data_IF_769426574196
#
_entry.id   IF_769426574196
#
_cell.length_a   1.000
_cell.length_b   1.000
_cell.length_c   1.000
_cell.angle_alpha   90.00
_cell.angle_beta   90.00
_cell.angle_gamma   90.00
#
_symmetry.space_group_name_H-M   'P 1'
#
loop_
_entity.id
_entity.type
_entity.pdbx_description
1 polymer ?
#
# COMPACT_ATOMS: atom_id res chain seq x y z
N UNK A 1 -68.45 8.82 5.79
CA UNK A 1 -67.51 10.00 5.71
C UNK A 1 -67.18 10.19 6.62
N UNK A 2 -65.41 10.25 7.00
CA UNK A 2 -64.87 10.60 7.81
C UNK A 2 -63.42 10.35 7.02
N UNK A 3 -62.74 11.59 7.12
CA UNK A 3 -61.53 11.91 6.20
C UNK A 3 -60.12 11.09 6.71
N UNK A 4 -59.50 11.03 5.80
CA UNK A 4 -57.96 10.93 5.80
C UNK A 4 -57.33 11.97 6.53
N UNK A 5 -56.62 11.80 7.85
CA UNK A 5 -55.31 12.71 7.81
C UNK A 5 -54.29 12.20 7.64
N UNK A 6 -53.66 12.42 6.45
CA UNK A 6 -51.51 12.33 6.16
C UNK A 6 -51.42 13.22 7.02
N UNK A 7 -50.19 12.26 8.01
CA UNK A 7 -49.74 13.28 8.62
C UNK A 7 -48.14 13.48 7.73
N UNK A 8 -48.05 14.63 7.59
CA UNK A 8 -47.13 14.98 6.50
C UNK A 8 -45.65 15.39 7.30
N UNK A 9 -44.99 14.66 6.52
CA UNK A 9 -43.28 14.95 7.42
C UNK A 9 -42.55 16.44 6.98
N UNK A 10 -42.96 17.38 8.00
CA UNK A 10 -42.18 18.47 8.21
C UNK A 10 -40.88 18.85 7.11
N UNK A 11 -40.50 19.57 6.08
CA UNK A 11 -39.19 19.74 5.68
C UNK A 11 -38.31 20.37 6.50
N UNK A 12 -37.24 20.01 7.30
CA UNK A 12 -36.43 20.80 7.55
C UNK A 12 -35.60 21.48 6.97
N UNK A 13 -35.42 22.59 6.98
CA UNK A 13 -34.93 23.60 6.15
C UNK A 13 -33.26 23.52 6.74
N UNK A 14 -32.61 23.07 5.21
CA UNK A 14 -31.14 22.78 5.12
C UNK A 14 -30.78 24.14 5.09
N UNK A 15 -29.88 24.75 6.04
CA UNK A 15 -29.02 26.05 5.91
C UNK A 15 -28.12 25.94 4.63
N UNK A 16 -27.89 27.34 4.03
CA UNK A 16 -26.77 27.14 3.16
C UNK A 16 -25.43 27.38 3.90
N UNK A 17 -24.19 26.59 3.69
CA UNK A 17 -22.83 26.19 4.18
C UNK A 17 -22.24 27.63 3.80
N UNK A 18 -22.10 29.16 3.58
CA UNK A 18 -21.51 29.66 3.51
C UNK A 18 -19.78 29.75 3.94
N UNK A 19 -19.28 28.69 3.43
CA UNK A 19 -17.66 28.27 2.75
C UNK A 19 -17.04 29.80 2.89
N UNK A 20 -16.48 30.52 3.89
CA UNK A 20 -15.32 31.48 3.76
C UNK A 20 -13.91 31.01 3.05
N UNK A 21 -13.81 31.12 1.64
CA UNK A 21 -12.79 30.70 1.54
C UNK A 21 -11.95 31.67 1.59
N UNK A 22 -10.71 31.09 2.60
CA UNK A 22 -9.95 32.45 3.50
C UNK A 22 -8.56 32.30 2.69
N UNK A 23 -8.53 33.26 1.48
CA UNK A 23 -7.37 33.63 0.79
C UNK A 23 -6.03 33.74 1.35
N UNK A 24 -5.62 32.51 1.21
CA UNK A 24 -3.93 33.04 2.40
C UNK A 24 -2.77 33.71 0.75
N UNK A 25 -2.94 34.92 1.18
CA UNK A 25 -1.89 35.61 0.68
C UNK A 25 -0.62 35.50 1.37
N UNK A 26 0.17 34.60 1.40
CA UNK A 26 1.66 34.21 1.63
C UNK A 26 2.70 34.51 0.37
N UNK A 27 3.24 35.28 -0.03
CA UNK A 27 4.19 35.67 -0.91
C UNK A 27 5.26 35.04 -0.32
N UNK A 28 5.88 33.95 -0.11
CA UNK A 28 6.69 33.60 0.17
C UNK A 28 7.71 33.87 -0.87
N UNK A 29 8.77 34.73 -0.89
CA UNK A 29 9.77 34.94 -1.45
C UNK A 29 10.91 33.34 -1.82
N UNK A 30 10.40 32.92 -2.98
CA UNK A 30 11.91 32.18 -3.24
C UNK A 30 13.30 32.90 -3.15
N UNK A 31 14.42 32.95 -2.54
CA UNK A 31 15.73 33.32 -2.43
C UNK A 31 15.61 31.84 -3.77
N UNK A 32 16.54 33.06 -5.04
CA UNK A 32 17.12 31.99 -6.17
C UNK A 32 18.66 31.40 -5.56
N UNK A 33 18.63 29.89 -5.81
CA UNK A 33 19.73 29.43 -5.26
C UNK A 33 20.51 29.70 -6.33
N UNK A 34 21.79 30.10 -6.24
CA UNK A 34 23.12 30.18 -6.44
C UNK A 34 23.88 29.00 -7.09
N UNK A 35 23.78 28.76 -8.07
CA UNK A 35 24.55 27.57 -8.96
C UNK A 35 25.83 27.69 -8.94
N UNK A 36 26.45 28.00 -7.91
CA UNK A 36 27.95 27.90 -7.61
C UNK A 36 28.26 26.96 -7.74
N UNK A 37 29.52 27.18 -9.29
CA UNK A 37 30.20 25.70 -9.33
C UNK A 37 30.75 24.27 -9.79
N UNK A 38 30.18 24.27 -10.96
CA UNK A 38 30.01 22.38 -11.27
C UNK A 38 31.80 22.81 -11.53
N UNK A 39 32.14 21.72 -10.85
CA UNK A 39 33.62 21.23 -10.90
C UNK A 39 33.88 20.66 -12.53
N UNK A 40 34.72 21.47 -12.58
CA UNK A 40 35.56 20.68 -14.16
C UNK A 40 36.20 19.62 -13.79
N UNK A 41 36.11 18.03 -14.01
CA UNK A 41 36.82 17.17 -13.91
C UNK A 41 38.01 17.56 -15.08
N UNK A 42 38.88 18.16 -14.97
CA UNK A 42 40.36 18.86 -16.21
C UNK A 42 41.18 17.48 -15.38
N UNK A 43 41.76 16.76 -16.09
CA UNK A 43 43.07 16.53 -16.09
C UNK A 43 43.91 15.97 -15.37
N UNK A 44 44.17 14.64 -15.63
CA UNK A 44 45.53 13.44 -15.20
C UNK A 44 45.01 11.97 -15.86
N UNK A 45 45.29 11.91 -17.15
CA UNK A 45 45.67 10.41 -17.70
C UNK A 45 47.36 9.53 -16.88
N UNK A 46 46.98 9.87 -15.33
CA UNK A 46 47.72 9.37 -14.60
C UNK A 46 47.34 8.01 -15.00
N UNK A 47 48.16 7.03 -15.70
CA UNK A 47 48.60 5.14 -15.68
C UNK A 47 48.86 4.81 -14.57
N UNK A 48 47.37 5.20 -13.54
CA UNK A 48 47.23 3.83 -12.69
C UNK A 48 46.88 2.65 -12.68
N UNK A 49 47.76 1.70 -13.22
CA UNK A 49 47.51 0.10 -12.63
C UNK A 49 47.93 -0.41 -11.48
N UNK A 50 46.37 0.50 -10.58
CA UNK A 50 46.30 -0.49 -9.28
C UNK A 50 45.41 -1.69 -9.67
N UNK A 51 45.79 -2.95 -10.18
CA UNK A 51 45.44 -4.10 -9.68
C UNK A 51 45.08 -4.10 -8.20
N UNK A 52 43.53 -3.77 -7.43
CA UNK A 52 43.51 -4.47 -6.20
C UNK A 52 43.29 -5.47 -6.53
N UNK A 53 44.00 -6.41 -5.57
CA UNK A 53 44.05 -7.42 -5.61
C UNK A 53 43.49 -7.65 -4.14
N UNK A 54 42.09 -8.84 -4.33
CA UNK A 54 41.38 -9.23 -3.19
C UNK A 54 40.05 -8.39 -2.74
N UNK A 55 39.67 -7.89 -3.44
CA UNK A 55 38.23 -7.66 -3.42
C UNK A 55 37.22 -9.22 -2.73
N UNK A 56 37.08 -9.65 -1.59
CA UNK A 56 36.25 -11.26 -1.31
C UNK A 56 35.11 -10.80 -2.30
N UNK A 57 34.30 -11.59 -2.89
CA UNK A 57 33.49 -11.45 -3.42
C UNK A 57 31.92 -10.87 -2.50
N UNK A 58 31.34 -9.87 -2.50
CA UNK A 58 30.23 -9.34 -2.14
C UNK A 58 29.16 -9.96 -3.39
N UNK A 59 28.67 -10.93 -2.53
CA UNK A 59 27.40 -11.46 -3.21
C UNK A 59 26.42 -10.64 -2.42
N UNK A 60 25.62 -9.56 -3.51
CA UNK A 60 24.45 -8.30 -3.57
C UNK A 60 23.75 -9.47 -2.75
N UNK A 61 23.10 -9.58 -1.86
CA UNK A 61 22.03 -10.53 -1.48
C UNK A 61 20.78 -10.51 -2.55
N UNK A 62 20.14 -11.69 -3.07
CA UNK A 62 18.93 -11.41 -4.30
C UNK A 62 18.11 -10.93 -3.81
N UNK A 63 17.38 -9.49 -4.40
CA UNK A 63 16.14 -9.03 -3.84
C UNK A 63 15.17 -9.92 -3.57
N UNK A 64 14.84 -10.24 -2.07
CA UNK A 64 13.81 -11.02 -1.02
C UNK A 64 12.53 -10.60 -1.38
N UNK A 65 11.77 -11.03 -1.36
CA UNK A 65 10.24 -10.39 -1.86
C UNK A 65 9.41 -11.58 -0.48
N UNK A 66 8.86 -10.36 0.11
CA UNK A 66 7.95 -11.08 1.30
C UNK A 66 6.27 -11.07 0.89
N UNK A 67 5.97 -11.46 1.02
CA UNK A 67 4.36 -11.70 1.09
C UNK A 67 3.42 -11.44 2.03
N UNK A 68 2.74 -11.06 1.99
CA UNK A 68 1.78 -10.48 2.86
C UNK A 68 0.36 -10.50 2.44
N UNK A 69 -0.06 -11.74 2.72
CA UNK A 69 -1.74 -12.09 3.01
C UNK A 69 -2.69 -11.78 3.87
N UNK A 70 -3.71 -10.92 3.44
CA UNK A 70 -4.40 -10.20 4.40
C UNK A 70 -6.16 -11.15 3.77
N UNK A 71 -6.42 -11.12 5.11
CA UNK A 71 -7.88 -12.11 4.95
C UNK A 71 -8.82 -11.27 5.50
N UNK A 72 -10.00 -11.30 5.51
CA UNK A 72 -11.53 -11.15 6.40
C UNK A 72 -11.67 -12.24 7.26
N UNK A 73 -11.58 -12.14 8.92
CA UNK A 73 -11.79 -12.75 9.41
C UNK A 73 -12.85 -14.32 9.52
N UNK A 74 -12.88 -15.32 10.37
CA UNK A 74 -13.97 -15.75 9.29
C UNK A 74 -15.29 -15.91 9.81
N UNK A 75 -15.31 -14.95 10.85
CA UNK A 75 -16.58 -14.55 11.50
C UNK A 75 -17.40 -13.36 10.89
N UNK A 76 -16.52 -12.50 9.52
CA UNK A 76 -16.93 -12.05 8.85
C UNK A 76 -17.43 -12.15 7.51
N UNK A 77 -18.54 -11.28 7.33
CA UNK A 77 -19.12 -11.66 6.15
C UNK A 77 -18.05 -10.72 5.19
N UNK A 78 -18.30 -11.41 3.81
CA UNK A 78 -16.91 -11.12 2.95
C UNK A 78 -18.73 -11.07 1.64
N UNK A 79 -19.08 -9.58 1.44
CA UNK A 79 -20.06 -9.67 0.28
C UNK A 79 -19.37 -9.57 -0.54
N UNK A 80 -18.20 -9.35 -1.40
CA UNK A 80 -17.70 -9.41 -2.43
C UNK A 80 -17.38 -11.14 -2.69
N UNK A 81 -16.68 -12.03 -2.14
CA UNK A 81 -16.27 -13.24 -1.91
C UNK A 81 -17.94 -14.35 -2.25
N UNK A 82 -19.13 -13.74 -1.76
CA UNK A 82 -20.55 -14.11 -1.71
C UNK A 82 -20.96 -13.57 -3.07
N UNK A 83 -20.31 -12.25 -3.71
CA UNK A 83 -21.09 -11.94 -5.03
C UNK A 83 -20.14 -12.81 -6.29
N UNK A 84 -18.82 -13.61 -5.92
CA UNK A 84 -18.03 -13.95 -6.38
C UNK A 84 -18.62 -15.26 -6.79
N UNK A 85 -18.92 -16.05 -5.63
CA UNK A 85 -19.28 -17.84 -5.30
C UNK A 85 -21.03 -17.66 -6.07
N UNK A 86 -22.09 -16.66 -6.04
CA UNK A 86 -23.32 -16.55 -6.61
C UNK A 86 -23.40 -16.63 -8.18
N UNK A 87 -21.96 -16.24 -8.64
CA UNK A 87 -21.78 -16.04 -10.10
C UNK A 87 -21.28 -17.10 -10.83
N UNK A 88 -20.31 -17.76 -10.02
CA UNK A 88 -19.51 -19.31 -10.46
C UNK A 88 -20.54 -20.02 -11.25
N UNK A 89 -21.91 -20.57 -10.87
CA UNK A 89 -22.74 -21.11 -11.55
C UNK A 89 -23.01 -21.51 -13.10
N UNK A 90 -23.48 -19.94 -12.63
CA UNK A 90 -23.82 -19.31 -14.47
C UNK A 90 -22.65 -19.58 -15.54
N UNK A 91 -21.91 -19.76 -14.85
CA UNK A 91 -20.15 -19.51 -15.60
C UNK A 91 -19.99 -21.19 -15.99
N UNK A 92 -21.06 -22.44 -15.37
CA UNK A 92 -20.38 -23.22 -15.36
C UNK A 92 -19.41 -24.41 -14.28
N UNK A 93 -19.16 -22.80 -13.59
CA UNK A 93 -18.44 -23.84 -12.20
C UNK A 93 -19.75 -24.23 -11.16
N UNK A 94 -19.89 -25.60 -11.04
CA UNK A 94 -20.52 -26.14 -10.07
C UNK A 94 -19.86 -26.89 -8.69
N UNK A 95 -18.71 -27.09 -8.35
CA UNK A 95 -17.96 -27.56 -7.69
C UNK A 95 -17.55 -26.77 -6.79
N UNK A 96 -17.44 -25.30 -7.16
CA UNK A 96 -16.96 -24.02 -6.00
C UNK A 96 -18.18 -23.78 -4.71
N UNK A 97 -17.94 -24.20 -3.63
CA UNK A 97 -18.59 -24.43 -2.03
C UNK A 97 -18.75 -23.08 -1.94
N UNK A 98 -17.79 -22.40 -1.80
CA UNK A 98 -17.38 -20.74 -1.13
C UNK A 98 -16.34 -20.02 -1.94
N UNK A 99 -16.25 -18.83 -1.66
CA UNK A 99 -14.86 -18.15 -2.28
C UNK A 99 -14.88 -16.48 -0.72
N UNK A 100 -14.10 -16.45 -0.84
CA UNK A 100 -13.23 -15.68 0.07
C UNK A 100 -12.52 -14.49 -0.84
N UNK A 101 -12.30 -13.09 -0.64
CA UNK A 101 -11.61 -12.30 -1.34
C UNK A 101 -10.89 -11.61 -0.13
N UNK A 102 -9.61 -11.43 -0.53
CA UNK A 102 -8.30 -11.24 0.30
C UNK A 102 -7.41 -10.02 -0.61
N UNK A 103 -6.36 -9.33 0.42
CA UNK A 103 -5.55 -8.36 -0.53
C UNK A 103 -4.45 -9.58 -0.47
N UNK A 104 -3.69 -9.59 -1.21
CA UNK A 104 -2.09 -9.69 -1.68
C UNK A 104 -0.97 -8.50 -1.76
N UNK A 105 -0.11 -8.65 -0.50
CA UNK A 105 1.23 -7.56 -0.99
C UNK A 105 2.30 -8.23 -1.12
N UNK A 106 2.93 -7.47 -2.07
CA UNK A 106 4.17 -7.63 -2.64
C UNK A 106 5.29 -7.23 -2.06
N UNK A 107 6.01 -7.10 -1.06
CA UNK A 107 7.07 -6.45 -0.26
C UNK A 107 8.33 -6.76 -0.92
N UNK A 108 9.13 -5.55 -1.46
CA UNK A 108 10.34 -6.12 -1.95
C UNK A 108 11.42 -5.48 -0.65
N UNK A 109 12.58 -6.59 -0.21
CA UNK A 109 13.51 -6.15 0.55
C UNK A 109 15.01 -5.91 -0.59
N UNK A 110 15.34 -4.96 0.37
CA UNK A 110 17.06 -4.11 -0.07
C UNK A 110 17.87 -5.54 0.36
N UNK A 111 17.50 -6.18 1.00
CA UNK A 111 18.53 -7.34 1.24
C UNK A 111 17.96 -8.08 1.79
N UNK A 112 18.74 -9.68 2.39
CA UNK A 112 17.86 -10.71 3.11
C UNK A 112 16.96 -10.64 3.81
N UNK A 113 15.91 -11.57 3.68
CA UNK A 113 15.01 -11.51 5.07
C UNK A 113 15.35 -11.81 6.37
N UNK A 114 16.37 -11.19 7.22
CA UNK A 114 16.47 -11.63 8.33
C UNK A 114 15.59 -11.81 9.17
N UNK A 115 15.38 -11.91 10.55
CA UNK A 115 14.78 -11.86 11.20
C UNK A 115 13.90 -10.58 11.67
N UNK A 116 14.84 -9.44 11.79
CA UNK A 116 13.93 -7.91 11.87
C UNK A 116 13.67 -7.49 10.88
N UNK A 117 14.26 -7.80 9.83
CA UNK A 117 13.47 -7.18 8.44
C UNK A 117 12.20 -8.17 8.28
N UNK A 118 11.96 -9.23 8.76
CA UNK A 118 9.93 -10.05 9.19
C UNK A 118 9.71 -9.38 10.25
N UNK A 119 9.83 -9.03 11.07
CA UNK A 119 9.72 -8.40 12.00
C UNK A 119 9.30 -6.52 11.98
N UNK A 120 9.60 -5.60 10.84
CA UNK A 120 9.61 -4.89 10.10
C UNK A 120 8.27 -4.90 9.84
N UNK A 121 8.44 -6.42 8.68
CA UNK A 121 7.20 -5.79 7.88
C UNK A 121 5.61 -6.73 8.30
N UNK A 122 6.02 -7.53 9.77
CA UNK A 122 4.80 -7.67 10.44
C UNK A 122 4.57 -6.10 10.79
N UNK A 123 5.23 -5.51 11.79
CA UNK A 123 4.93 -4.62 12.33
C UNK A 123 4.07 -3.15 11.18
N UNK A 124 4.98 -2.92 9.65
CA UNK A 124 4.32 -2.51 9.12
C UNK A 124 2.73 -2.89 8.28
N UNK A 125 2.31 -4.64 8.56
CA UNK A 125 1.65 -5.24 8.26
C UNK A 125 0.29 -4.90 9.27
N UNK A 126 0.66 -4.86 10.90
CA UNK A 126 -0.46 -4.55 11.38
C UNK A 126 -0.86 -3.33 11.57
N UNK A 127 0.25 -2.36 10.92
CA UNK A 127 -0.33 -0.85 11.74
C UNK A 127 -0.85 -0.26 10.11
N UNK A 128 -0.33 -1.13 8.87
CA UNK A 128 -0.92 -0.10 7.92
C UNK A 128 -1.71 -1.31 6.74
N UNK A 129 -1.43 -2.42 6.63
CA UNK A 129 -1.44 -3.11 5.32
C UNK A 129 -2.89 -4.36 5.80
N UNK A 130 -3.12 -4.26 7.09
CA UNK A 130 -4.29 -4.69 7.60
C UNK A 130 -5.20 -3.90 8.81
N UNK A 131 -6.20 -4.24 8.69
CA UNK A 131 -7.10 -3.94 9.80
C UNK A 131 -7.42 -5.14 10.81
N UNK A 132 -6.58 -5.02 12.37
CA UNK A 132 -6.61 -5.80 12.88
C UNK A 132 -8.14 -6.14 13.55
N UNK A 133 -9.04 -4.95 13.34
CA UNK A 133 -10.18 -5.83 14.27
C UNK A 133 -11.14 -6.44 13.07
N UNK A 134 -10.99 -6.49 11.64
CA UNK A 134 -11.79 -7.20 10.72
C UNK A 134 -11.03 -8.02 10.34
N UNK A 135 -9.58 -8.08 9.82
CA UNK A 135 -8.72 -9.02 9.14
C UNK A 135 -7.90 -9.69 9.93
N UNK A 136 -7.15 -10.79 9.43
CA UNK A 136 -5.78 -11.13 9.68
C UNK A 136 -4.62 -11.09 8.60
N UNK A 137 -3.87 -11.22 8.87
CA UNK A 137 -2.60 -11.25 8.13
C UNK A 137 -1.85 -12.75 8.03
N UNK A 138 -0.98 -13.50 6.94
CA UNK A 138 0.26 -13.81 7.07
C UNK A 138 1.44 -13.17 6.28
N UNK A 139 2.56 -13.35 7.04
CA UNK A 139 3.63 -12.65 6.16
C UNK A 139 4.40 -14.13 5.88
N UNK A 140 4.97 -14.35 4.80
CA UNK A 140 5.86 -15.37 4.15
C UNK A 140 6.84 -14.99 3.21
N UNK A 141 8.11 -15.35 3.31
CA UNK A 141 8.99 -15.30 1.94
C UNK A 141 8.86 -15.79 0.85
N UNK A 142 9.06 -15.29 -0.24
CA UNK A 142 9.25 -15.91 -1.62
C UNK A 142 10.51 -15.62 -2.24
N UNK A 143 11.15 -17.10 -2.12
CA UNK A 143 12.54 -17.11 -3.25
C UNK A 143 12.38 -17.01 -4.69
N UNK A 144 12.36 -15.56 -5.36
CA UNK A 144 11.91 -15.67 -7.22
C UNK A 144 13.09 -16.19 -7.54
N UNK A 145 12.87 -17.17 -7.93
CA UNK A 145 13.63 -18.29 -8.71
C UNK A 145 14.01 -17.14 -10.14
#
# INVERSE_FOLDING_TARGET
MLSSRRQGWGAVPVAPHTGATRHCKSTRRVRSVSTAGVPTYGGGAGRLNRRIPGLPGVSVPAPTRVVVDVMLKPEILDPQGQAIANALPSLGFSSIASVRQGKRFEVELSGEATEEALEEVRRAASTLLANPVIEDYEVRVEVIQ
#
